data_IF_046064527673
#
_entry.id   IF_046064527673
#
_cell.length_a   1.000
_cell.length_b   1.000
_cell.length_c   1.000
_cell.angle_alpha   90.00
_cell.angle_beta   90.00
_cell.angle_gamma   90.00
#
_symmetry.space_group_name_H-M   'P 1'
#
loop_
_entity.id
_entity.type
_entity.pdbx_description
1 polymer ?
#
# COMPACT_ATOMS: atom_id res chain seq x y z
N UNK A 1 15.83 -36.89 -10.88
CA UNK A 1 16.32 -35.78 -10.35
C UNK A 1 15.74 -35.08 -8.69
N UNK A 2 16.41 -35.67 -7.79
CA UNK A 2 16.39 -35.25 -6.55
C UNK A 2 16.16 -33.61 -6.22
N UNK A 3 15.03 -32.94 -5.79
CA UNK A 3 15.78 -31.67 -5.02
C UNK A 3 16.26 -31.09 -4.26
N UNK A 4 17.17 -30.59 -3.93
CA UNK A 4 17.96 -30.33 -3.43
C UNK A 4 17.53 -28.87 -2.52
N UNK A 5 17.21 -28.42 -1.55
CA UNK A 5 16.80 -27.57 -1.01
C UNK A 5 18.03 -26.26 -0.77
N UNK A 6 17.78 -25.06 -1.64
CA UNK A 6 19.13 -24.20 -1.34
C UNK A 6 18.59 -23.72 0.17
N UNK A 7 19.76 -23.54 1.17
CA UNK A 7 19.86 -22.72 1.87
C UNK A 7 19.60 -21.14 1.90
N UNK A 8 18.46 -20.90 2.22
CA UNK A 8 18.50 -18.85 2.40
C UNK A 8 19.17 -18.91 3.17
N UNK A 9 20.18 -17.58 2.70
CA UNK A 9 21.86 -17.16 3.32
C UNK A 9 20.80 -16.04 3.82
N UNK A 10 20.62 -16.34 5.05
CA UNK A 10 20.03 -15.52 6.47
C UNK A 10 20.86 -14.93 6.98
N UNK A 11 21.16 -13.63 6.36
CA UNK A 11 21.97 -12.41 6.77
C UNK A 11 22.19 -12.17 7.77
N UNK A 12 23.23 -12.75 9.58
CA UNK A 12 22.80 -12.64 10.58
C UNK A 12 22.18 -11.43 11.71
N UNK A 13 22.32 -10.38 10.77
CA UNK A 13 22.20 -8.74 11.35
C UNK A 13 20.41 -9.02 11.12
N UNK A 14 19.82 -9.21 10.60
CA UNK A 14 18.39 -9.55 10.24
C UNK A 14 17.36 -9.86 11.57
N UNK A 15 18.53 -10.47 12.12
CA UNK A 15 17.86 -11.26 13.29
C UNK A 15 17.75 -10.71 14.54
N UNK A 16 18.38 -9.46 14.59
CA UNK A 16 18.37 -8.97 15.74
C UNK A 16 17.16 -7.60 15.70
N UNK A 17 16.42 -7.38 15.20
CA UNK A 17 15.25 -6.45 15.25
C UNK A 17 14.19 -7.50 15.32
N UNK A 18 13.78 -8.54 15.07
CA UNK A 18 12.25 -8.96 15.51
C UNK A 18 12.60 -9.77 16.30
N UNK A 19 13.55 -9.75 17.63
CA UNK A 19 13.82 -10.26 18.98
C UNK A 19 13.46 -9.50 20.16
N UNK A 20 12.00 -9.54 20.79
CA UNK A 20 12.30 -8.68 22.02
C UNK A 20 12.91 -9.20 23.30
N UNK A 21 13.92 -8.39 23.75
CA UNK A 21 14.64 -9.27 25.22
C UNK A 21 13.27 -9.48 26.35
N UNK A 22 13.31 -10.74 27.17
CA UNK A 22 12.30 -10.84 27.77
C UNK A 22 12.63 -11.44 29.07
N UNK A 23 13.06 -10.66 30.10
CA UNK A 23 13.41 -10.91 30.94
C UNK A 23 12.87 -10.91 32.61
N UNK A 24 12.42 -12.28 32.83
CA UNK A 24 11.11 -12.77 33.75
C UNK A 24 12.09 -12.54 34.79
N UNK A 25 13.32 -12.29 35.40
CA UNK A 25 14.19 -12.04 36.92
C UNK A 25 14.97 -11.29 36.91
N UNK A 26 14.46 -9.70 36.04
CA UNK A 26 14.71 -8.52 36.26
C UNK A 26 14.74 -7.98 37.31
N UNK A 27 14.11 -8.27 38.61
CA UNK A 27 13.56 -8.13 39.95
C UNK A 27 14.54 -8.67 41.07
N UNK A 28 15.10 -9.63 40.32
CA UNK A 28 16.08 -10.38 41.09
C UNK A 28 17.93 -10.74 40.87
N UNK A 29 18.27 -8.93 41.54
CA UNK A 29 19.49 -8.79 41.39
C UNK A 29 20.59 -9.61 41.47
N UNK A 30 20.35 -10.88 42.72
CA UNK A 30 21.96 -11.69 42.74
C UNK A 30 21.58 -12.54 42.13
N UNK A 31 21.43 -12.90 40.63
CA UNK A 31 21.42 -13.69 39.99
C UNK A 31 22.17 -12.96 38.57
N UNK A 32 22.99 -13.43 38.03
CA UNK A 32 23.62 -13.09 36.57
C UNK A 32 22.65 -13.46 35.98
N UNK A 33 21.74 -13.10 35.65
CA UNK A 33 20.77 -13.57 34.52
C UNK A 33 21.72 -12.95 33.02
N UNK A 34 22.19 -14.09 31.87
CA UNK A 34 22.46 -13.94 30.54
C UNK A 34 21.64 -13.16 29.79
N UNK A 35 21.25 -11.78 29.23
CA UNK A 35 20.00 -11.21 29.14
C UNK A 35 19.65 -12.34 27.37
N UNK A 36 21.04 -12.58 27.16
CA UNK A 36 20.86 -13.48 25.77
C UNK A 36 20.23 -14.54 25.47
N UNK A 37 19.68 -15.13 26.28
CA UNK A 37 18.99 -16.40 26.46
C UNK A 37 17.31 -16.27 25.81
N UNK A 38 16.99 -15.18 27.06
CA UNK A 38 15.18 -14.80 26.35
C UNK A 38 14.99 -14.20 25.48
N UNK A 39 15.35 -14.53 24.40
CA UNK A 39 15.07 -13.33 22.86
C UNK A 39 13.91 -14.41 22.12
N UNK A 40 12.39 -13.11 22.79
CA UNK A 40 11.78 -13.94 22.05
C UNK A 40 11.12 -13.54 20.58
N UNK A 41 10.93 -14.54 19.70
CA UNK A 41 10.43 -13.47 18.62
C UNK A 41 9.06 -12.31 18.66
N UNK A 42 8.95 -11.00 18.29
CA UNK A 42 8.01 -10.26 18.24
C UNK A 42 7.10 -10.46 17.01
N UNK A 43 7.49 -11.29 16.63
CA UNK A 43 6.18 -12.25 15.26
C UNK A 43 6.04 -13.58 16.06
N UNK A 44 4.67 -13.69 15.45
CA UNK A 44 4.10 -14.79 15.67
C UNK A 44 4.91 -15.82 14.82
N UNK A 45 4.99 -17.53 15.79
CA UNK A 45 6.06 -18.00 14.74
C UNK A 45 4.91 -19.21 14.07
N UNK A 46 4.43 -19.02 13.11
CA UNK A 46 3.31 -19.81 12.09
C UNK A 46 4.13 -21.41 12.52
N UNK A 47 2.78 -22.20 12.98
CA UNK A 47 3.34 -23.92 13.26
C UNK A 47 2.83 -24.34 11.87
N UNK A 48 2.07 -23.70 11.14
CA UNK A 48 1.82 -24.06 9.74
C UNK A 48 1.86 -23.27 8.56
N UNK A 49 2.53 -23.94 7.48
CA UNK A 49 3.01 -22.98 6.13
C UNK A 49 1.60 -22.56 5.62
N UNK A 50 0.46 -23.32 6.03
CA UNK A 50 -0.85 -22.64 5.62
C UNK A 50 -1.60 -21.18 6.37
N UNK A 51 -1.45 -21.23 7.89
CA UNK A 51 -1.54 -20.03 8.62
C UNK A 51 -0.61 -18.63 7.86
N UNK A 52 0.40 -19.19 7.94
CA UNK A 52 1.55 -17.98 7.46
C UNK A 52 0.87 -16.98 6.01
N UNK A 53 0.71 -17.98 5.17
CA UNK A 53 0.21 -17.42 4.07
C UNK A 53 -0.85 -17.26 4.17
N UNK A 54 -1.93 -17.35 5.01
CA UNK A 54 -3.30 -16.67 5.14
C UNK A 54 -3.06 -15.95 5.63
N UNK A 55 -2.12 -15.51 6.98
CA UNK A 55 -1.93 -13.96 7.23
C UNK A 55 -1.08 -12.95 6.12
N UNK A 56 -0.16 -13.54 5.31
CA UNK A 56 0.04 -12.75 4.11
C UNK A 56 -0.75 -12.68 2.83
N UNK A 57 -1.91 -11.45 2.62
CA UNK A 57 -2.76 -11.74 1.65
C UNK A 57 -2.45 -12.41 0.72
N UNK A 58 -3.04 -13.12 0.07
CA UNK A 58 -2.85 -13.23 -1.57
C UNK A 58 -2.25 -12.22 -2.34
N UNK A 59 -1.50 -12.40 -3.62
CA UNK A 59 -1.13 -11.28 -4.69
C UNK A 59 -2.49 -10.93 -5.17
N UNK A 60 -3.54 -12.04 -5.69
CA UNK A 60 -4.68 -11.55 -5.99
C UNK A 60 -5.76 -10.70 -5.45
N UNK A 61 -5.62 -11.37 -4.00
CA UNK A 61 -6.20 -10.33 -2.86
C UNK A 61 -5.55 -8.58 -2.90
N UNK A 62 -4.13 -8.50 -2.61
CA UNK A 62 -3.66 -7.33 -2.40
C UNK A 62 -4.32 -6.56 -3.83
N UNK A 63 -4.26 -7.26 -5.39
CA UNK A 63 -4.59 -6.30 -6.12
C UNK A 63 -5.93 -6.09 -6.41
N UNK A 64 -6.80 -6.98 -6.03
CA UNK A 64 -8.60 -6.56 -6.03
C UNK A 64 -8.47 -5.95 -4.86
N UNK A 65 -7.75 -5.95 -3.75
CA UNK A 65 -7.80 -5.00 -2.48
C UNK A 65 -7.54 -3.20 -2.54
N UNK A 66 -6.33 -3.31 -3.51
CA UNK A 66 -5.53 -2.03 -3.69
C UNK A 66 -6.49 -1.54 -5.04
N UNK A 67 -7.01 -2.04 -5.62
CA UNK A 67 -7.75 -1.97 -6.92
C UNK A 67 -9.08 -1.44 -6.46
N UNK A 68 -9.75 -2.12 -5.54
CA UNK A 68 -11.43 -1.70 -5.36
C UNK A 68 -10.90 -0.33 -4.74
N UNK A 69 -10.31 -0.15 -3.56
CA UNK A 69 -10.13 0.51 -2.53
C UNK A 69 -9.64 1.89 -3.23
N UNK A 70 -8.64 2.00 -4.67
CA UNK A 70 -8.64 2.62 -5.15
C UNK A 70 -9.36 3.29 -5.92
N UNK A 71 -10.37 2.81 -6.82
CA UNK A 71 -11.62 3.03 -7.42
C UNK A 71 -12.87 3.54 -6.76
N UNK A 72 -13.09 2.97 -5.67
CA UNK A 72 -13.74 3.86 -4.44
C UNK A 72 -13.64 4.75 -3.93
N UNK A 73 -12.37 4.68 -3.62
CA UNK A 73 -12.19 6.27 -3.17
C UNK A 73 -11.50 7.35 -3.84
N UNK A 74 -11.25 6.95 -5.44
CA UNK A 74 -11.02 8.38 -6.39
C UNK A 74 -12.84 8.41 -7.14
N UNK A 75 -13.30 7.05 -7.05
CA UNK A 75 -14.93 7.33 -7.39
C UNK A 75 -15.92 8.20 -6.62
N UNK A 76 -15.95 8.45 -4.93
CA UNK A 76 -16.62 9.34 -4.08
C UNK A 76 -16.10 10.36 -4.14
N UNK A 77 -14.47 10.56 -4.41
CA UNK A 77 -13.83 12.20 -4.67
C UNK A 77 -14.50 12.43 -5.61
N UNK A 78 -14.82 12.21 -6.83
CA UNK A 78 -14.76 11.97 -8.45
C UNK A 78 -16.71 12.48 -8.20
N UNK A 79 -16.87 11.69 -7.52
CA UNK A 79 -18.58 12.08 -8.08
C UNK A 79 -18.88 13.58 -6.71
N UNK A 80 -18.05 13.82 -5.16
CA UNK A 80 -18.59 15.12 -4.83
C UNK A 80 -17.89 16.31 -5.49
N UNK A 81 -16.76 16.24 -6.55
CA UNK A 81 -16.30 17.05 -7.30
C UNK A 81 -17.28 16.93 -8.74
N UNK A 82 -17.89 16.15 -8.83
CA UNK A 82 -18.98 16.32 -10.01
C UNK A 82 -20.23 16.73 -9.30
N UNK A 83 -20.49 16.40 -8.46
CA UNK A 83 -21.85 17.30 -7.78
C UNK A 83 -21.34 18.49 -7.60
N UNK A 84 -20.56 18.99 -6.66
CA UNK A 84 -20.13 20.79 -6.99
C UNK A 84 -20.29 21.67 -8.07
N UNK A 85 -19.38 20.44 -9.25
CA UNK A 85 -19.86 20.93 -10.81
C UNK A 85 -21.13 21.19 -11.31
N UNK A 86 -21.97 20.09 -10.51
CA UNK A 86 -23.26 20.30 -11.04
C UNK A 86 -24.16 21.25 -10.56
N UNK A 87 -24.10 21.49 -9.19
CA UNK A 87 -24.33 22.58 -8.64
C UNK A 87 -24.28 23.92 -8.99
N UNK A 88 -23.38 24.42 -9.51
CA UNK A 88 -22.39 25.57 -10.15
C UNK A 88 -22.95 25.89 -11.51
N UNK A 89 -22.78 24.57 -11.83
CA UNK A 89 -23.48 24.47 -13.85
C UNK A 89 -25.53 24.65 -13.75
N UNK A 90 -26.37 24.63 -13.08
CA UNK A 90 -27.46 25.18 -12.79
C UNK A 90 -27.70 26.33 -12.75
N UNK A 91 -29.08 26.78 -13.80
CA UNK A 91 -29.40 28.04 -14.70
C UNK A 91 -30.47 28.14 -13.58
N UNK A 92 -30.85 29.40 -13.41
CA UNK A 92 -31.87 30.06 -12.29
C UNK A 92 -33.42 29.73 -13.01
N UNK A 93 -33.65 29.63 -14.49
CA UNK A 93 -34.44 29.48 -15.28
C UNK A 93 -34.67 27.59 -15.64
N UNK A 94 -34.07 26.76 -14.95
CA UNK A 94 -34.61 25.07 -14.92
C UNK A 94 -35.19 25.07 -14.13
N UNK A 95 -35.79 23.87 -14.89
CA UNK A 95 -37.11 23.16 -14.21
C UNK A 95 -36.00 21.92 -12.61
N UNK A 96 -36.95 21.76 -11.86
CA UNK A 96 -36.31 20.64 -10.73
C UNK A 96 -36.23 19.74 -11.21
N UNK A 97 -36.63 19.24 -12.27
CA UNK A 97 -36.07 17.80 -12.78
C UNK A 97 -34.53 17.96 -13.92
N UNK A 98 -34.87 19.05 -14.46
CA UNK A 98 -33.09 19.12 -15.32
C UNK A 98 -32.31 19.50 -14.09
N UNK A 99 -32.49 20.32 -13.51
CA UNK A 99 -30.98 20.29 -12.25
C UNK A 99 -30.75 19.35 -11.77
N UNK A 100 -31.80 18.40 -11.12
CA UNK A 100 -30.98 16.86 -10.54
C UNK A 100 -30.67 15.91 -11.52
N UNK A 101 -30.97 15.67 -13.05
CA UNK A 101 -30.10 15.58 -14.00
C UNK A 101 -28.62 15.81 -14.17
N UNK A 102 -28.94 17.50 -14.16
CA UNK A 102 -27.62 17.55 -14.46
C UNK A 102 -26.63 17.32 -13.07
N UNK A 103 -26.98 17.44 -11.86
CA UNK A 103 -26.12 17.41 -10.59
C UNK A 103 -25.98 15.54 -10.93
N UNK A 104 -26.58 14.50 -11.43
CA UNK A 104 -26.46 13.08 -11.23
C UNK A 104 -25.72 13.04 -12.08
N UNK A 105 -25.58 13.14 -13.45
CA UNK A 105 -25.05 13.02 -14.96
C UNK A 105 -23.63 13.83 -14.41
N UNK A 106 -23.83 15.03 -13.89
CA UNK A 106 -22.07 15.33 -13.38
C UNK A 106 -21.61 14.33 -11.98
N UNK A 107 -22.02 14.40 -11.10
CA UNK A 107 -21.87 13.55 -10.17
C UNK A 107 -21.09 11.83 -10.81
N UNK A 108 -22.14 11.31 -11.76
CA UNK A 108 -21.51 10.14 -11.94
C UNK A 108 -20.76 10.44 -12.88
N UNK A 109 -20.29 11.08 -13.98
CA UNK A 109 -19.93 10.99 -15.12
C UNK A 109 -18.14 11.10 -14.56
N UNK A 110 -18.01 11.95 -13.69
CA UNK A 110 -17.01 13.13 -12.80
C UNK A 110 -16.35 11.08 -11.95
N UNK A 111 -17.47 10.76 -11.24
CA UNK A 111 -16.92 9.60 -9.97
C UNK A 111 -16.69 8.10 -10.93
N UNK A 112 -17.03 8.22 -11.91
CA UNK A 112 -16.54 6.97 -13.04
C UNK A 112 -15.80 7.02 -13.68
N UNK A 113 -15.45 8.86 -13.97
CA UNK A 113 -13.77 9.48 -15.12
C UNK A 113 -12.49 8.63 -13.63
N UNK A 114 -13.00 9.18 -12.53
CA UNK A 114 -11.69 9.97 -12.04
C UNK A 114 -11.46 8.27 -11.38
N UNK A 115 -12.99 7.54 -10.83
CA UNK A 115 -12.42 6.14 -9.97
C UNK A 115 -12.18 5.48 -11.33
N UNK A 116 -12.14 5.43 -12.06
CA UNK A 116 -11.28 4.10 -13.04
C UNK A 116 -9.76 4.59 -13.37
N UNK A 117 -9.62 6.18 -13.44
CA UNK A 117 -8.14 6.82 -13.46
C UNK A 117 -6.96 6.24 -11.76
N UNK A 118 -7.71 6.14 -10.80
CA UNK A 118 -7.55 6.33 -9.38
C UNK A 118 -7.45 4.39 -9.17
N UNK A 119 -8.43 3.67 -9.87
CA UNK A 119 -8.44 1.79 -9.61
C UNK A 119 -6.93 1.73 -10.99
N UNK A 120 -6.88 1.92 -11.92
CA UNK A 120 -5.91 1.83 -12.44
C UNK A 120 -4.82 1.83 -12.17
N UNK A 121 -4.48 3.45 -10.81
CA UNK A 121 -3.21 3.16 -10.49
C UNK A 121 -2.65 2.61 -9.32
N UNK A 122 -4.07 1.99 -8.62
CA UNK A 122 -3.88 0.89 -8.07
C UNK A 122 -3.53 -0.18 -8.42
N UNK A 123 -4.31 -0.75 -9.39
CA UNK A 123 -3.69 -1.69 -10.05
C UNK A 123 -1.62 -2.13 -10.82
N UNK A 124 -2.09 -1.03 -10.76
CA UNK A 124 -0.50 -0.58 -11.69
C UNK A 124 0.53 -1.30 -10.45
N UNK A 125 -0.10 -0.03 -9.05
CA UNK A 125 1.04 -0.37 -7.70
C UNK A 125 0.91 -1.56 -7.58
N UNK A 126 -0.13 -2.24 -7.22
CA UNK A 126 0.03 -3.54 -6.31
C UNK A 126 0.50 -4.47 -7.74
N UNK A 127 0.64 -4.61 -8.74
CA UNK A 127 1.27 -5.09 -9.47
C UNK A 127 2.93 -5.47 -9.53
N UNK A 128 3.56 -3.76 -9.60
CA UNK A 128 4.43 -3.91 -9.34
C UNK A 128 5.22 -4.14 -8.24
N UNK A 129 4.56 -3.56 -7.11
CA UNK A 129 4.88 -3.90 -5.33
C UNK A 129 5.05 -5.78 -5.33
N UNK A 130 3.63 -6.54 -5.76
CA UNK A 130 4.15 -7.78 -5.86
C UNK A 130 4.39 -8.71 -6.86
N UNK A 131 4.97 -8.27 -7.90
CA UNK A 131 6.48 -8.44 -9.39
C UNK A 131 7.56 -8.36 -8.26
N UNK A 132 7.77 -7.14 -7.66
CA UNK A 132 9.12 -6.81 -7.10
C UNK A 132 9.21 -7.73 -5.33
N UNK A 133 8.16 -7.86 -4.81
CA UNK A 133 7.95 -9.05 -3.93
C UNK A 133 8.99 -10.39 -4.22
N UNK A 134 8.18 -10.60 -5.54
CA UNK A 134 7.72 -12.41 -5.74
C UNK A 134 9.65 -11.99 -6.43
N UNK A 135 10.46 -11.15 -6.67
CA UNK A 135 11.59 -11.33 -7.32
C UNK A 135 12.80 -10.93 -6.30
N UNK A 136 12.19 -10.16 -5.17
CA UNK A 136 13.43 -9.82 -4.38
C UNK A 136 12.95 -10.78 -2.83
N UNK A 137 11.75 -10.86 -2.59
CA UNK A 137 11.86 -11.42 -0.85
C UNK A 137 11.79 -10.56 -0.14
N UNK A 138 11.98 -9.28 -0.01
CA UNK A 138 12.09 -8.45 0.69
C UNK A 138 11.39 -7.27 0.59
N UNK A 139 10.71 -6.85 1.71
CA UNK A 139 9.40 -6.15 1.61
C UNK A 139 10.04 -4.69 2.26
N UNK A 140 10.81 -3.61 1.60
CA UNK A 140 11.64 -2.51 1.70
C UNK A 140 10.77 -1.18 1.30
N UNK A 141 11.63 -0.35 2.06
CA UNK A 141 10.78 0.69 1.72
C UNK A 141 11.02 1.79 0.18
N UNK A 142 11.99 1.07 -0.08
CA UNK A 142 12.61 1.06 -1.73
C UNK A 142 11.78 0.33 -2.20
N UNK A 143 11.35 -0.63 -2.19
CA UNK A 143 10.69 -1.09 -3.23
C UNK A 143 9.31 -0.52 -3.49
N UNK A 144 9.22 0.08 -2.31
CA UNK A 144 7.30 1.17 -2.25
C UNK A 144 7.38 1.98 -3.36
N UNK A 145 8.57 2.73 -3.16
CA UNK A 145 9.40 3.70 -3.95
C UNK A 145 9.71 3.67 -5.19
N UNK A 146 10.40 2.88 -5.53
CA UNK A 146 10.54 2.18 -6.76
C UNK A 146 9.46 1.66 -7.77
N UNK A 147 8.17 1.18 -6.94
CA UNK A 147 7.06 0.79 -7.59
C UNK A 147 6.04 2.25 -7.56
N UNK A 148 6.24 3.00 -6.55
CA UNK A 148 5.30 4.32 -7.15
C UNK A 148 6.35 5.12 -8.03
N UNK A 149 7.54 4.95 -8.27
CA UNK A 149 7.83 5.67 -9.52
C UNK A 149 7.66 5.22 -10.93
N UNK A 150 7.62 3.83 -10.44
CA UNK A 150 7.18 3.47 -12.11
C UNK A 150 5.64 2.70 -12.54
N UNK A 151 4.94 2.95 -11.01
CA UNK A 151 3.55 3.44 -11.79
C UNK A 151 3.05 4.74 -12.31
N UNK A 152 3.61 5.56 -11.72
CA UNK A 152 3.67 6.74 -12.06
C UNK A 152 3.91 6.90 -13.79
N UNK A 153 5.08 6.56 -13.91
CA UNK A 153 5.79 6.68 -15.38
C UNK A 153 5.00 5.72 -16.22
N UNK A 154 4.57 4.43 -15.60
CA UNK A 154 4.08 3.30 -16.82
C UNK A 154 2.78 4.04 -17.16
N UNK A 155 1.68 4.01 -16.32
CA UNK A 155 0.20 5.03 -16.34
C UNK A 155 0.42 6.21 -17.55
N UNK A 156 1.45 7.24 -17.36
CA UNK A 156 1.62 8.11 -18.47
C UNK A 156 3.02 7.70 -19.52
N UNK A 157 3.33 6.76 -19.84
CA UNK A 157 3.80 6.42 -21.00
C UNK A 157 3.55 6.51 -21.91
N UNK A 158 2.15 6.31 -21.85
CA UNK A 158 1.56 6.66 -23.51
C UNK A 158 1.17 7.93 -23.95
N UNK A 159 1.10 8.43 -22.58
CA UNK A 159 0.74 10.05 -23.69
C UNK A 159 2.27 10.71 -23.27
N UNK A 160 3.42 10.50 -23.80
CA UNK A 160 4.78 10.63 -23.89
C UNK A 160 5.55 10.74 -22.74
N UNK A 161 7.11 10.75 -22.90
CA UNK A 161 8.23 10.17 -21.94
C UNK A 161 8.75 11.87 -21.03
N UNK A 162 7.83 12.62 -21.32
CA UNK A 162 7.82 14.06 -20.56
C UNK A 162 6.75 14.20 -19.52
N UNK A 163 5.46 13.57 -19.79
CA UNK A 163 4.72 13.02 -18.53
C UNK A 163 4.67 11.90 -18.01
N UNK A 164 5.42 10.86 -18.39
CA UNK A 164 5.65 10.02 -17.62
C UNK A 164 6.67 10.13 -16.43
N UNK A 165 8.03 10.68 -16.59
CA UNK A 165 9.13 11.25 -16.02
C UNK A 165 8.58 12.22 -14.95
N UNK A 166 7.42 12.87 -15.23
CA UNK A 166 6.65 14.05 -14.28
C UNK A 166 6.06 13.20 -13.06
N UNK A 167 5.25 12.44 -13.95
CA UNK A 167 4.20 11.25 -13.38
C UNK A 167 5.04 10.50 -12.58
N UNK A 168 5.76 9.86 -12.98
CA UNK A 168 6.82 8.64 -12.07
C UNK A 168 7.46 9.73 -10.79
N UNK A 169 7.87 11.19 -10.77
CA UNK A 169 8.70 11.75 -10.01
C UNK A 169 7.25 11.87 -8.98
N UNK A 170 6.19 12.01 -9.40
CA UNK A 170 4.65 12.36 -8.79
C UNK A 170 4.25 11.62 -7.41
N UNK A 171 4.54 10.06 -8.31
CA UNK A 171 4.16 8.98 -8.08
C UNK A 171 5.47 8.68 -6.75
N UNK A 172 6.24 8.86 -6.90
CA UNK A 172 7.91 8.66 -6.17
C UNK A 172 7.60 9.50 -4.90
N UNK A 173 7.49 10.54 -4.62
CA UNK A 173 7.32 12.21 -3.95
C UNK A 173 5.83 11.03 -3.30
N UNK A 174 4.56 11.31 -3.61
CA UNK A 174 3.59 10.52 -2.87
C UNK A 174 3.54 9.63 -1.69
N UNK A 175 4.21 8.32 -2.14
CA UNK A 175 4.52 7.44 -1.80
C UNK A 175 6.15 7.17 -0.67
N UNK A 176 6.89 7.82 -0.84
CA UNK A 176 8.30 8.76 0.17
C UNK A 176 7.32 9.33 1.29
N UNK A 177 6.38 10.01 0.89
CA UNK A 177 5.49 10.58 2.23
C UNK A 177 4.68 9.75 3.43
N UNK A 178 4.08 8.91 2.20
CA UNK A 178 3.29 7.78 2.51
C UNK A 178 4.28 6.77 3.99
N UNK A 179 5.23 6.54 3.19
CA UNK A 179 6.08 5.41 3.86
C UNK A 179 6.61 5.85 5.32
N UNK A 180 7.40 7.55 5.49
CA UNK A 180 7.29 8.36 6.25
C UNK A 180 6.46 8.51 7.34
N UNK A 181 5.45 8.56 6.78
CA UNK A 181 4.13 8.55 7.75
C UNK A 181 4.11 7.81 8.39
N UNK A 182 4.13 6.49 7.55
CA UNK A 182 4.18 5.01 8.31
C UNK A 182 5.26 4.89 9.53
N UNK A 183 6.06 5.34 9.36
CA UNK A 183 7.16 4.93 9.87
C UNK A 183 7.16 6.03 11.33
N UNK A 184 7.11 7.92 11.30
CA UNK A 184 6.64 8.64 12.29
C UNK A 184 5.29 7.72 12.98
N UNK A 185 4.35 6.86 12.73
CA UNK A 185 3.34 6.87 13.03
C UNK A 185 3.46 5.65 13.71
N UNK A 186 3.89 4.52 13.77
CA UNK A 186 5.15 3.11 14.38
C UNK A 186 5.78 3.88 15.69
N UNK A 187 6.24 4.82 15.17
CA UNK A 187 6.92 5.30 16.01
C UNK A 187 6.25 5.80 17.90
N UNK A 188 5.19 6.65 17.50
CA UNK A 188 4.03 6.65 18.33
C UNK A 188 2.76 5.87 19.22
N UNK A 189 2.56 5.21 18.34
CA UNK A 189 1.80 4.11 18.78
C UNK A 189 2.60 2.42 18.82
N UNK A 190 3.38 2.67 20.06
CA UNK A 190 3.87 1.32 20.46
C UNK A 190 2.87 -0.10 20.42
N UNK A 191 2.64 -0.78 19.34
CA UNK A 191 1.39 -1.78 19.51
C UNK A 191 2.20 -3.32 19.69
#
# INVERSE_FOLDING_TARGET
>A
MTYQPRAPNQSADENNTNRRLYNPYQDLHHLHSKPSIYQLPSSPEFLFQEESQAQRRSWGENLTYYTGIGYLAGASAGAAKGFSSGIKSIEPTDTLKLKINRILNGSGHAGRQIGNRCGIIGLLFAGLESGMVAVRDTDDVINSVVAGLGTGALYKAAAGVRSAAVAGAIGGVVVGLAVTGKQVVKRYIPI
#
